data_IF_618990903984
#
_entry.id   IF_618990903984
#
_cell.length_a   1.000
_cell.length_b   1.000
_cell.length_c   1.000
_cell.angle_alpha   90.00
_cell.angle_beta   90.00
_cell.angle_gamma   90.00
#
_symmetry.space_group_name_H-M   'P 1'
#
loop_
_entity.id
_entity.type
_entity.pdbx_description
1 polymer ?
#
# COMPACT_ATOMS: atom_id res chain seq x y z
N UNK A 1 -19.84 -14.19 -10.64
CA UNK A 1 -18.95 -12.75 -10.89
C UNK A 1 -17.64 -13.19 -11.47
N UNK A 2 -17.56 -12.90 -12.64
CA UNK A 2 -16.15 -12.63 -13.48
C UNK A 2 -15.29 -11.99 -12.81
N UNK A 3 -14.24 -12.55 -12.38
CA UNK A 3 -13.04 -12.27 -11.58
C UNK A 3 -11.66 -12.99 -12.43
N UNK A 4 -10.31 -11.96 -13.20
CA UNK A 4 -9.46 -12.74 -14.03
C UNK A 4 -7.95 -12.42 -12.85
N UNK A 5 -7.29 -13.10 -12.78
CA UNK A 5 -6.25 -12.95 -11.57
C UNK A 5 -4.78 -13.51 -12.70
N UNK A 6 -4.22 -12.02 -12.97
CA UNK A 6 -3.01 -12.43 -13.46
C UNK A 6 -1.80 -12.88 -12.34
N UNK A 7 -1.73 -14.24 -12.48
CA UNK A 7 -1.27 -14.53 -11.57
C UNK A 7 -0.10 -15.47 -11.80
N UNK A 8 1.17 -15.08 -10.48
CA UNK A 8 2.26 -15.63 -10.48
C UNK A 8 2.30 -16.83 -9.45
N UNK A 9 2.41 -18.31 -9.38
CA UNK A 9 2.37 -19.06 -7.97
C UNK A 9 3.62 -18.83 -7.38
N UNK A 10 4.67 -18.58 -7.50
CA UNK A 10 5.56 -18.34 -6.92
C UNK A 10 5.71 -16.94 -6.35
N UNK A 11 5.39 -16.12 -6.05
CA UNK A 11 4.88 -14.85 -5.80
C UNK A 11 4.33 -14.90 -4.44
N UNK A 12 4.02 -14.93 -3.14
CA UNK A 12 3.37 -14.51 -1.65
C UNK A 12 2.46 -13.95 -1.63
N UNK A 13 2.69 -12.79 -2.60
CA UNK A 13 1.21 -11.51 -2.79
C UNK A 13 0.09 -12.21 -3.68
N UNK A 14 1.13 -12.71 -4.68
CA UNK A 14 -0.13 -13.66 -5.60
C UNK A 14 -1.16 -14.29 -5.19
N UNK A 15 -0.12 -15.65 -4.30
CA UNK A 15 -1.09 -16.52 -3.82
C UNK A 15 -1.90 -16.11 -2.71
N UNK A 16 -1.68 -15.15 -2.11
CA UNK A 16 -2.34 -14.58 -0.82
C UNK A 16 -3.74 -13.98 -1.51
N UNK A 17 -3.29 -13.13 -2.56
CA UNK A 17 -4.51 -12.54 -3.35
C UNK A 17 -5.33 -13.65 -3.73
N UNK A 18 -4.72 -14.89 -4.31
CA UNK A 18 -6.05 -15.57 -4.70
C UNK A 18 -6.41 -16.81 -4.01
N UNK A 19 -6.40 -16.61 -2.78
CA UNK A 19 -6.67 -16.97 -1.32
C UNK A 19 -7.66 -16.47 -1.21
N UNK A 20 -7.73 -15.27 -0.91
CA UNK A 20 -8.98 -14.04 -0.89
C UNK A 20 -10.00 -14.19 -1.60
N UNK A 21 -9.80 -14.41 -3.17
CA UNK A 21 -10.97 -14.46 -3.98
C UNK A 21 -11.75 -15.74 -3.63
N UNK A 22 -10.85 -16.61 -3.30
CA UNK A 22 -11.40 -17.90 -2.98
C UNK A 22 -12.41 -18.25 -1.52
N UNK A 23 -11.59 -17.38 -0.94
CA UNK A 23 -12.13 -17.61 0.52
C UNK A 23 -13.24 -16.09 0.13
N UNK A 24 -13.73 -15.59 -0.35
CA UNK A 24 -15.21 -14.92 -0.41
C UNK A 24 -16.03 -15.63 -1.37
N UNK A 25 -15.86 -17.19 -1.72
CA UNK A 25 -16.89 -17.96 -2.50
C UNK A 25 -16.67 -17.56 -4.22
N UNK A 26 -15.55 -17.15 -4.53
CA UNK A 26 -15.45 -16.87 -5.88
C UNK A 26 -14.12 -17.59 -6.53
N UNK A 27 -14.27 -18.61 -7.63
CA UNK A 27 -13.49 -18.81 -8.48
C UNK A 27 -12.98 -18.20 -9.35
N UNK A 28 -12.09 -17.66 -9.08
CA UNK A 28 -11.43 -16.71 -10.51
C UNK A 28 -10.98 -17.41 -12.13
N UNK A 29 -10.65 -16.92 -12.92
CA UNK A 29 -10.00 -17.37 -13.98
C UNK A 29 -8.41 -17.07 -13.95
N UNK A 30 -7.59 -18.09 -13.44
CA UNK A 30 -6.10 -17.67 -13.33
C UNK A 30 -5.03 -17.81 -14.47
N UNK A 31 -4.56 -16.64 -15.10
CA UNK A 31 -4.13 -16.47 -16.16
C UNK A 31 -2.42 -16.52 -15.58
N UNK A 32 -1.62 -17.16 -15.49
CA UNK A 32 -0.03 -17.40 -15.69
C UNK A 32 0.71 -16.57 -16.40
N UNK A 33 0.80 -15.02 -15.97
CA UNK A 33 1.12 -13.63 -16.94
C UNK A 33 2.49 -14.38 -17.62
N UNK A 34 3.41 -14.99 -17.12
CA UNK A 34 4.51 -14.98 -17.42
C UNK A 34 4.87 -16.12 -18.87
N UNK A 35 3.67 -17.29 -19.07
CA UNK A 35 3.14 -17.99 -19.39
C UNK A 35 2.24 -17.12 -20.63
N UNK A 36 1.25 -17.11 -20.43
CA UNK A 36 0.38 -16.08 -21.46
C UNK A 36 0.04 -14.72 -21.07
N UNK A 37 1.35 -13.94 -21.80
CA UNK A 37 1.23 -12.24 -21.29
C UNK A 37 -0.10 -11.89 -21.51
N UNK A 38 -0.47 -10.73 -21.09
CA UNK A 38 -1.25 -9.68 -21.80
C UNK A 38 -1.06 -9.03 -22.84
N UNK A 39 -1.44 -8.86 -23.79
CA UNK A 39 -1.30 -7.92 -24.88
C UNK A 39 -1.18 -6.81 -24.88
N UNK A 40 0.00 -6.09 -25.41
CA UNK A 40 0.25 -4.48 -25.12
C UNK A 40 -0.87 -3.85 -25.26
N UNK A 41 -1.70 -3.88 -25.83
CA UNK A 41 -3.39 -3.20 -26.00
C UNK A 41 -3.87 -3.32 -24.65
N UNK A 42 -3.83 -4.88 -23.60
CA UNK A 42 -4.66 -4.75 -22.48
C UNK A 42 -3.74 -4.37 -21.45
N UNK A 43 -2.52 -4.44 -21.83
CA UNK A 43 -1.79 -3.75 -20.48
C UNK A 43 -2.26 -2.23 -20.67
N UNK A 44 -2.10 -1.36 -21.42
CA UNK A 44 -2.73 -0.03 -21.50
C UNK A 44 -4.19 0.09 -21.29
N UNK A 45 -5.31 -1.00 -21.40
CA UNK A 45 -6.42 -0.61 -21.24
C UNK A 45 -6.68 -1.21 -19.64
N UNK A 46 -5.88 -1.93 -18.93
CA UNK A 46 -5.32 -2.34 -17.46
C UNK A 46 -5.00 -1.13 -16.84
N UNK A 47 -4.18 -0.40 -17.09
CA UNK A 47 -3.34 0.81 -16.60
C UNK A 47 -4.48 2.26 -16.26
N UNK A 48 -5.23 2.02 -18.03
CA UNK A 48 -6.12 3.40 -17.61
C UNK A 48 -7.20 2.88 -16.86
N UNK A 49 -7.54 1.44 -16.81
CA UNK A 49 -8.89 1.66 -15.45
C UNK A 49 -8.47 1.00 -14.39
N UNK A 50 -7.04 1.74 -13.80
CA UNK A 50 -6.83 1.38 -12.58
C UNK A 50 -6.31 3.40 -12.53
N UNK A 51 -6.46 4.20 -13.61
CA UNK A 51 -6.12 5.57 -13.75
C UNK A 51 -4.70 5.60 -13.23
N UNK A 52 -3.86 4.80 -13.55
CA UNK A 52 -2.27 5.05 -13.77
C UNK A 52 -1.77 4.96 -14.82
N UNK A 53 -0.25 5.72 -14.90
CA UNK A 53 0.15 5.17 -16.20
C UNK A 53 0.90 4.07 -16.32
N UNK A 54 1.04 3.52 -17.77
CA UNK A 54 1.80 1.96 -17.82
C UNK A 54 2.83 1.96 -17.08
N UNK A 55 4.01 2.54 -16.84
CA UNK A 55 4.96 2.48 -15.92
C UNK A 55 4.65 1.87 -14.26
N UNK A 56 3.69 2.63 -13.81
CA UNK A 56 3.20 2.32 -12.51
C UNK A 56 3.07 0.49 -12.46
N UNK A 57 2.26 -0.23 -13.49
CA UNK A 57 2.34 -1.59 -13.61
C UNK A 57 3.90 -2.42 -13.55
N UNK A 58 4.78 -1.87 -13.86
CA UNK A 58 6.23 -2.45 -14.03
C UNK A 58 6.48 -2.36 -12.36
N UNK A 59 7.38 -3.88 -11.98
CA UNK A 59 7.68 -4.33 -11.80
C UNK A 59 9.49 -4.47 -11.50
N UNK A 60 10.21 -3.23 -10.76
CA UNK A 60 11.44 -2.73 -10.87
C UNK A 60 12.16 -4.03 -9.94
N UNK A 61 12.03 -4.53 -8.86
CA UNK A 61 12.87 -5.18 -7.96
C UNK A 61 13.00 -6.24 -8.87
N UNK A 62 14.21 -7.49 -8.94
CA UNK A 62 13.95 -8.88 -9.30
C UNK A 62 13.92 -8.57 -10.90
N UNK A 63 14.06 -7.99 -11.76
CA UNK A 63 13.79 -7.69 -12.68
C UNK A 63 14.93 -7.06 -13.53
N UNK A 64 14.82 -6.91 -14.65
CA UNK A 64 15.80 -6.18 -15.54
C UNK A 64 15.68 -4.50 -15.83
N UNK A 65 14.89 -4.45 -15.21
CA UNK A 65 14.02 -3.01 -15.25
C UNK A 65 14.85 -2.03 -15.11
N UNK A 66 16.23 -1.93 -14.18
CA UNK A 66 17.02 -0.58 -14.17
C UNK A 66 18.26 -1.01 -15.25
N UNK A 67 18.68 -2.48 -15.56
CA UNK A 67 19.67 -3.15 -16.63
C UNK A 67 19.21 -2.22 -17.98
N UNK A 68 18.05 -2.21 -18.28
CA UNK A 68 17.05 -2.12 -19.37
C UNK A 68 17.08 -0.34 -19.25
N UNK A 69 17.58 0.47 -18.38
CA UNK A 69 17.47 1.75 -18.43
C UNK A 69 15.75 2.28 -18.16
N UNK A 70 14.89 1.44 -17.84
CA UNK A 70 13.61 1.82 -18.05
C UNK A 70 13.39 2.70 -16.89
N UNK A 71 14.01 3.27 -15.50
CA UNK A 71 13.97 4.17 -14.84
C UNK A 71 14.11 5.52 -15.24
N UNK A 72 14.37 5.66 -16.25
CA UNK A 72 14.41 6.90 -17.44
C UNK A 72 13.14 7.44 -17.79
N UNK A 73 12.77 8.76 -17.10
CA UNK A 73 11.42 9.17 -17.20
C UNK A 73 10.87 9.68 -18.51
N UNK A 74 11.97 9.85 -19.65
CA UNK A 74 11.64 9.99 -20.90
C UNK A 74 11.01 8.96 -21.55
N UNK A 75 11.19 7.77 -21.50
CA UNK A 75 10.74 6.80 -22.43
C UNK A 75 8.89 7.20 -22.00
N UNK A 76 8.48 6.54 -23.02
CA UNK A 76 6.86 6.39 -23.62
C UNK A 76 6.53 5.23 -23.35
N UNK A 77 5.28 5.13 -23.60
CA UNK A 77 4.43 3.87 -23.12
C UNK A 77 4.90 2.68 -24.31
N UNK A 78 5.34 3.22 -25.63
CA UNK A 78 5.78 2.01 -27.14
C UNK A 78 7.08 1.56 -26.26
N UNK A 79 8.15 2.16 -26.04
CA UNK A 79 9.51 1.48 -25.67
C UNK A 79 9.07 0.88 -24.24
N UNK A 80 8.18 1.04 -22.99
CA UNK A 80 8.17 0.37 -22.11
C UNK A 80 7.12 -1.19 -22.42
N UNK A 81 6.78 -0.94 -23.66
CA UNK A 81 5.24 -2.40 -24.07
C UNK A 81 6.71 -2.94 -24.98
N UNK A 82 7.78 -2.88 -25.69
CA UNK A 82 8.71 -3.41 -26.55
C UNK A 82 9.08 -4.34 -25.17
N UNK A 83 9.93 -3.50 -23.76
CA UNK A 83 10.44 -3.83 -22.64
C UNK A 83 9.34 -5.48 -22.14
N UNK A 84 8.81 -4.70 -21.90
CA UNK A 84 7.84 -6.11 -21.21
C UNK A 84 7.43 -7.53 -22.79
N UNK A 85 7.29 -7.04 -23.85
CA UNK A 85 7.11 -8.02 -24.77
C UNK A 85 8.72 -9.12 -24.87
N UNK A 86 9.28 -8.74 -24.52
CA UNK A 86 10.63 -9.57 -24.75
C UNK A 86 11.13 -9.81 -23.11
N UNK A 87 10.26 -9.40 -22.22
CA UNK A 87 10.89 -9.44 -20.43
C UNK A 87 9.42 -9.46 -19.87
N UNK A 88 7.95 -10.51 -19.68
CA UNK A 88 6.88 -10.39 -19.27
C UNK A 88 7.30 -10.03 -18.05
N UNK A 89 8.54 -10.79 -17.02
CA UNK A 89 8.73 -10.95 -15.68
C UNK A 89 8.54 -8.88 -15.00
N UNK A 90 8.66 -8.21 -15.87
CA UNK A 90 8.72 -6.74 -16.00
C UNK A 90 7.22 -5.98 -15.52
N UNK A 91 6.15 -7.11 -15.88
CA UNK A 91 4.78 -6.84 -15.17
C UNK A 91 4.89 -7.03 -13.83
N UNK A 92 4.43 -6.13 -13.24
CA UNK A 92 4.12 -6.57 -11.29
C UNK A 92 2.87 -7.43 -11.66
N UNK A 93 3.08 -7.81 -10.08
CA UNK A 93 1.64 -8.95 -9.66
C UNK A 93 1.37 -9.32 -8.86
N UNK A 94 -0.33 -9.71 -7.85
CA UNK A 94 -1.19 -10.06 -8.86
C UNK A 94 -1.60 -8.72 -9.73
N UNK A 95 -2.22 -8.88 -10.52
CA UNK A 95 -3.38 -7.48 -11.13
C UNK A 95 -4.77 -8.49 -11.53
N UNK A 96 -5.77 -8.13 -10.85
CA UNK A 96 -6.99 -8.13 -10.38
C UNK A 96 -8.35 -7.62 -11.18
N UNK A 97 -8.99 -8.32 -11.60
CA UNK A 97 -9.72 -7.16 -12.74
C UNK A 97 -11.05 -7.74 -12.28
N UNK A 98 -11.70 -7.28 -12.37
CA UNK A 98 -13.52 -7.78 -11.98
C UNK A 98 -14.81 -6.17 -12.54
N UNK A 99 -15.91 -6.65 -12.43
CA UNK A 99 -17.25 -5.76 -12.95
C UNK A 99 -16.69 -4.48 -11.88
N UNK A 100 -16.13 -4.39 -10.79
CA UNK A 100 -16.02 -3.30 -9.64
C UNK A 100 -14.86 -2.30 -10.39
N UNK A 101 -13.62 -3.30 -10.81
CA UNK A 101 -12.45 -2.26 -11.08
C UNK A 101 -11.16 -3.39 -11.20
N UNK A 102 -10.30 -2.75 -11.38
CA UNK A 102 -9.27 -3.30 -11.58
C UNK A 102 -7.81 -2.67 -10.63
N UNK A 103 -6.95 -3.58 -9.97
CA UNK A 103 -6.03 -3.21 -9.10
C UNK A 103 -4.86 -3.86 -9.09
N UNK A 104 -3.92 -3.66 -8.99
CA UNK A 104 -2.30 -3.77 -8.83
C UNK A 104 -2.35 -4.44 -7.60
N UNK A 105 -3.07 -5.42 -6.83
CA UNK A 105 -2.86 -5.98 -5.57
C UNK A 105 -2.13 -6.26 -4.73
N UNK A 106 -1.28 -5.07 -4.42
CA UNK A 106 0.00 -5.20 -3.35
C UNK A 106 -0.66 -4.10 -2.39
N UNK A 107 -0.60 -4.41 -1.16
CA UNK A 107 -0.54 -5.36 -0.58
C UNK A 107 -2.00 -6.60 -1.11
N UNK A 108 -1.98 -7.84 -0.65
CA UNK A 108 -3.14 -8.65 -1.21
C UNK A 108 -4.76 -8.01 -0.94
N UNK A 109 -4.46 -7.50 0.60
CA UNK A 109 -5.23 -6.95 0.66
C UNK A 109 -6.48 -5.99 0.16
N UNK A 110 -5.59 -5.48 -1.03
CA UNK A 110 -6.32 -4.10 -1.65
C UNK A 110 -7.34 -5.02 -2.63
N UNK A 111 -7.52 -6.20 -2.83
CA UNK A 111 -8.09 -6.83 -3.55
C UNK A 111 -9.21 -7.43 -3.14
N UNK A 112 -9.62 -7.35 -1.60
CA UNK A 112 -11.08 -6.80 -0.97
C UNK A 112 -12.12 -5.74 -1.43
N UNK A 113 -11.49 -4.61 -1.82
CA UNK A 113 -11.81 -3.51 -2.56
C UNK A 113 -13.11 -4.00 -4.09
N UNK A 114 -12.30 -4.98 -4.32
CA UNK A 114 -13.06 -5.55 -5.64
C UNK A 114 -13.87 -6.90 -5.91
N UNK A 115 -14.03 -7.02 -4.44
CA UNK A 115 -15.40 -7.86 -4.31
C UNK A 115 -15.93 -7.81 -3.76
N UNK A 116 -17.63 -8.23 -4.02
CA UNK A 116 -19.05 -7.70 -3.53
C UNK A 116 -19.31 -8.31 -2.47
N UNK A 117 -18.69 -9.06 -1.90
CA UNK A 117 -18.85 -9.46 -0.33
C UNK A 117 -17.53 -9.96 0.24
N UNK A 118 -16.71 -9.40 1.37
CA UNK A 118 -15.69 -9.29 1.96
C UNK A 118 -16.11 -10.90 2.64
N UNK A 119 -15.10 -11.46 2.98
CA UNK A 119 -15.11 -12.88 3.48
C UNK A 119 -15.01 -12.62 5.08
N UNK A 120 -16.16 -12.97 5.89
CA UNK A 120 -16.09 -12.82 7.07
C UNK A 120 -15.22 -13.42 8.15
N UNK A 121 -15.03 -15.00 7.92
CA UNK A 121 -13.94 -15.64 8.53
C UNK A 121 -12.85 -14.92 8.22
N UNK A 122 -11.84 -15.03 9.42
CA UNK A 122 -10.47 -14.76 9.79
C UNK A 122 -9.92 -16.00 8.88
N UNK A 123 -8.71 -15.55 8.20
CA UNK A 123 -7.89 -15.80 7.53
C UNK A 123 -5.99 -15.55 7.29
N UNK A 124 -5.22 -16.34 7.83
CA UNK A 124 -4.13 -16.01 7.81
C UNK A 124 -3.29 -16.02 6.28
N UNK A 125 -2.12 -15.03 6.37
CA UNK A 125 -1.24 -15.11 4.81
C UNK A 125 -0.14 -16.37 5.37
N UNK A 126 0.26 -16.96 4.31
CA UNK A 126 1.86 -17.15 3.89
C UNK A 126 2.58 -16.92 5.06
N UNK A 127 2.76 -16.06 5.59
CA UNK A 127 3.47 -15.28 6.53
C UNK A 127 3.44 -15.77 7.99
N UNK A 128 1.81 -16.35 8.38
CA UNK A 128 1.12 -16.72 9.28
C UNK A 128 1.06 -15.00 10.08
N UNK A 129 1.06 -13.96 9.63
CA UNK A 129 0.23 -12.56 9.58
C UNK A 129 -1.22 -12.75 9.60
N UNK A 130 -2.10 -11.97 9.74
CA UNK A 130 -4.01 -12.30 9.43
C UNK A 130 -3.88 -11.41 8.31
N UNK A 131 -4.69 -11.29 7.58
CA UNK A 131 -5.33 -10.53 6.75
C UNK A 131 -6.33 -9.37 7.35
N UNK A 132 -5.93 -7.95 6.71
CA UNK A 132 -6.76 -7.19 6.99
C UNK A 132 -7.51 -6.20 6.20
N UNK A 133 -8.46 -5.63 7.03
CA UNK A 133 -9.59 -4.51 6.46
C UNK A 133 -9.20 -3.49 6.78
N UNK A 134 -9.37 -2.73 6.11
CA UNK A 134 -8.77 -1.20 7.12
C UNK A 134 -10.56 -0.27 6.18
N UNK A 135 -11.26 0.31 7.37
CA UNK A 135 -12.44 1.18 7.11
C UNK A 135 -11.84 2.88 7.36
N UNK A 136 -12.21 3.50 6.31
CA UNK A 136 -11.65 5.07 6.50
C UNK A 136 -12.75 5.15 7.88
N UNK A 137 -12.25 6.20 8.50
CA UNK A 137 -12.46 7.07 10.01
C UNK A 137 -12.14 8.48 9.97
N UNK A 138 -13.26 8.76 10.57
CA UNK A 138 -13.33 10.51 11.09
C UNK A 138 -11.85 10.91 11.61
N UNK A 139 -11.13 12.01 11.70
CA UNK A 139 -9.71 12.04 12.45
C UNK A 139 -10.33 12.78 13.49
N UNK A 140 -11.63 13.28 13.48
CA UNK A 140 -12.53 13.49 14.75
C UNK A 140 -13.61 12.20 15.73
N UNK A 141 -13.27 11.02 15.57
CA UNK A 141 -13.63 9.28 15.85
C UNK A 141 -12.76 9.54 17.52
N UNK A 142 -13.85 9.42 18.44
CA UNK A 142 -12.99 9.71 19.52
C UNK A 142 -12.43 8.37 20.14
N UNK A 143 -12.91 6.96 19.07
CA UNK A 143 -11.85 5.71 19.27
C UNK A 143 -10.88 5.86 18.83
N UNK A 144 -9.95 6.72 17.64
CA UNK A 144 -9.24 6.76 17.21
C UNK A 144 -8.07 7.68 18.08
N UNK A 145 -8.62 8.55 18.83
CA UNK A 145 -8.11 9.65 19.90
C UNK A 145 -8.13 8.99 20.89
N UNK A 146 -8.69 7.84 21.27
CA UNK A 146 -8.35 7.27 22.64
C UNK A 146 -7.59 6.46 22.78
N UNK A 147 -7.37 5.57 21.00
CA UNK A 147 -6.32 4.86 21.13
C UNK A 147 -4.85 5.36 20.77
N UNK A 148 -5.00 6.65 20.01
CA UNK A 148 -3.83 7.48 20.24
C UNK A 148 -3.08 7.82 21.82
N UNK A 149 -4.07 8.73 22.22
CA UNK A 149 -4.02 8.59 23.69
C UNK A 149 -3.01 7.63 24.73
N UNK A 150 -3.77 6.36 24.46
CA UNK A 150 -3.57 5.02 25.25
C UNK A 150 -2.02 4.43 24.92
N UNK A 151 -1.38 5.24 23.62
CA UNK A 151 -0.35 4.54 22.78
C UNK A 151 0.93 5.68 23.27
N UNK A 152 0.52 6.98 23.75
CA UNK A 152 1.19 7.96 24.22
C UNK A 152 1.58 8.67 22.72
N UNK A 153 0.82 8.80 21.72
CA UNK A 153 0.89 9.59 20.55
C UNK A 153 -0.08 10.62 20.33
N UNK A 154 0.59 11.84 20.12
CA UNK A 154 0.11 13.28 20.09
C UNK A 154 -1.30 12.90 18.85
N UNK A 155 -2.25 13.61 19.52
CA UNK A 155 -3.91 13.90 19.37
C UNK A 155 -3.93 15.55 19.22
N UNK A 156 -3.16 16.50 19.43
CA UNK A 156 -3.67 17.78 19.48
C UNK A 156 -4.35 18.02 18.20
N UNK A 157 -3.42 17.95 16.99
CA UNK A 157 -4.35 18.16 15.43
C UNK A 157 -5.05 17.44 14.63
N UNK A 158 -5.68 16.30 15.64
CA UNK A 158 -6.65 15.55 14.69
C UNK A 158 -7.42 16.33 14.08
N UNK A 159 -8.15 17.39 15.12
CA UNK A 159 -9.44 17.72 15.13
C UNK A 159 -9.60 18.96 13.80
N UNK A 160 -8.33 19.31 13.80
CA UNK A 160 -8.08 20.30 12.33
C UNK A 160 -7.24 19.83 11.15
N UNK A 161 -7.17 18.50 11.30
CA UNK A 161 -6.11 17.77 10.38
C UNK A 161 -7.32 17.48 9.07
N UNK A 162 -7.09 17.56 7.60
CA UNK A 162 -7.66 17.13 6.40
C UNK A 162 -6.69 15.38 6.10
N UNK A 163 -6.31 14.83 7.22
CA UNK A 163 -5.64 13.38 6.99
C UNK A 163 -6.97 12.30 6.40
N UNK A 164 -6.20 11.48 5.98
CA UNK A 164 -7.01 10.31 5.95
C UNK A 164 -7.10 9.44 6.50
N UNK A 165 -7.76 8.56 7.47
CA UNK A 165 -7.53 7.58 8.45
C UNK A 165 -8.43 6.46 8.54
N UNK A 166 -7.68 5.51 8.98
CA UNK A 166 -8.37 3.82 8.41
C UNK A 166 -8.20 3.13 10.04
N UNK A 167 -9.25 2.46 10.70
CA UNK A 167 -8.88 1.37 11.43
C UNK A 167 -8.76 0.14 10.94
N UNK A 168 -8.13 -0.94 11.33
CA UNK A 168 -7.52 -1.74 10.46
C UNK A 168 -8.47 -2.82 11.60
N UNK A 169 -8.98 -3.75 10.94
CA UNK A 169 -9.50 -5.21 11.50
C UNK A 169 -8.92 -6.03 11.04
N UNK A 170 -9.08 -7.81 11.27
CA UNK A 170 -9.12 -8.42 10.82
C UNK A 170 -10.14 -9.36 10.00
N UNK A 171 -10.16 -10.19 9.23
CA UNK A 171 -11.39 -10.23 8.35
C UNK A 171 -12.77 -10.78 9.01
N UNK A 172 -12.31 -11.10 10.36
CA UNK A 172 -13.41 -11.57 11.19
C UNK A 172 -13.80 -10.44 12.38
N UNK A 173 -13.48 -9.04 11.93
CA UNK A 173 -14.08 -8.08 12.17
C UNK A 173 -13.16 -7.30 13.56
N UNK A 174 -12.08 -8.32 14.73
CA UNK A 174 -10.93 -7.96 15.64
C UNK A 174 -10.33 -6.65 15.21
N UNK A 175 -10.59 -5.52 15.87
CA UNK A 175 -9.61 -4.02 15.80
C UNK A 175 -8.26 -4.08 16.08
N UNK A 176 -7.69 -4.14 15.04
CA UNK A 176 -5.71 -4.22 15.00
C UNK A 176 -5.15 -3.08 15.26
N UNK A 177 -5.67 -2.35 14.65
CA UNK A 177 -4.75 -1.21 14.80
C UNK A 177 -5.52 0.17 14.34
N UNK A 178 -4.84 1.19 13.91
CA UNK A 178 -4.91 2.22 13.03
C UNK A 178 -3.86 3.17 12.57
N UNK A 179 -3.80 4.01 11.41
CA UNK A 179 -3.28 4.45 10.78
C UNK A 179 -4.01 5.84 9.89
N UNK A 180 -2.81 6.58 9.84
CA UNK A 180 -3.59 7.45 8.73
C UNK A 180 -2.19 8.46 8.04
N UNK A 181 -2.95 9.15 7.15
CA UNK A 181 -1.44 9.69 5.96
C UNK A 181 -2.53 11.28 5.52
N UNK A 182 -1.46 12.12 5.46
CA UNK A 182 -1.56 13.03 4.73
C UNK A 182 -0.59 13.74 3.41
N UNK A 183 -1.64 14.12 2.60
CA UNK A 183 -1.11 14.62 1.25
C UNK A 183 -1.13 15.62 0.53
N UNK A 184 0.27 16.17 0.36
CA UNK A 184 0.58 17.30 -0.23
C UNK A 184 1.96 17.38 -1.40
N UNK A 185 0.80 17.45 -2.59
CA UNK A 185 1.44 17.08 -3.41
C UNK A 185 1.31 15.71 -4.20
N UNK A 186 2.69 15.08 -4.64
CA UNK A 186 3.09 13.20 -4.36
C UNK A 186 3.52 13.15 -3.50
N UNK A 187 3.63 14.10 -2.31
CA UNK A 187 4.74 13.66 -0.47
C UNK A 187 3.25 13.60 -0.16
N UNK A 188 3.55 12.49 0.83
CA UNK A 188 2.64 12.00 2.24
C UNK A 188 2.98 11.74 2.86
N UNK A 189 2.39 12.31 4.19
CA UNK A 189 2.89 12.49 5.34
C UNK A 189 1.80 11.02 6.34
N UNK A 190 2.98 9.71 6.41
CA UNK A 190 1.81 8.80 7.21
C UNK A 190 2.56 9.29 8.72
N UNK A 191 1.64 8.98 9.29
CA UNK A 191 0.82 9.20 10.57
C UNK A 191 0.20 8.35 11.21
N UNK A 192 0.03 8.79 12.70
CA UNK A 192 -1.27 8.19 13.26
C UNK A 192 -1.21 6.38 13.23
N UNK A 193 0.26 5.57 13.00
CA UNK A 193 0.13 4.34 12.85
C UNK A 193 0.30 4.03 14.41
N UNK A 194 -0.45 2.82 14.83
CA UNK A 194 -0.55 2.21 15.97
C UNK A 194 -0.99 0.95 15.79
N UNK A 195 -0.11 -0.61 16.57
CA UNK A 195 -0.76 -1.64 16.51
C UNK A 195 -1.69 -1.84 18.04
N UNK A 196 -2.71 -2.04 18.03
CA UNK A 196 -3.47 -2.15 19.14
C UNK A 196 -2.30 -3.00 20.11
N UNK A 197 -2.31 -3.05 21.50
CA UNK A 197 -0.98 -4.06 22.59
C UNK A 197 -1.38 -5.73 22.45
N UNK A 198 -3.13 -5.85 22.63
CA UNK A 198 -3.68 -6.90 22.23
C UNK A 198 -3.19 -7.82 21.43
N UNK A 199 -3.18 -6.94 19.77
CA UNK A 199 -2.41 -7.15 18.44
C UNK A 199 -1.73 -7.15 17.95
N UNK A 200 -0.23 -6.84 18.98
CA UNK A 200 1.23 -6.81 18.91
C UNK A 200 1.62 -8.37 18.58
N UNK A 201 2.46 -7.92 17.17
CA UNK A 201 3.14 -9.29 16.75
C UNK A 201 2.46 -9.43 15.14
N UNK A 202 3.04 -10.89 14.71
CA UNK A 202 2.73 -11.47 13.62
C UNK A 202 2.16 -10.42 12.35
N UNK A 203 3.16 -9.91 12.32
CA UNK A 203 3.60 -8.61 10.93
C UNK A 203 2.03 -7.37 10.57
N UNK A 204 1.39 -7.41 11.74
CA UNK A 204 -0.13 -6.70 11.58
C UNK A 204 0.59 -5.42 11.49
N UNK A 205 1.66 -4.46 11.99
CA UNK A 205 2.79 -3.27 11.83
C UNK A 205 2.53 -3.00 10.65
N UNK A 206 3.32 -4.28 10.00
CA UNK A 206 4.08 -4.07 8.52
C UNK A 206 2.73 -4.17 7.45
N UNK A 207 1.82 -5.12 7.77
CA UNK A 207 0.29 -5.03 6.75
C UNK A 207 -0.54 -3.31 6.55
N UNK A 208 -0.44 -3.00 8.01
CA UNK A 208 -1.24 -1.58 8.30
C UNK A 208 -0.23 -0.31 6.89
N UNK A 209 0.91 -0.79 7.62
CA UNK A 209 1.71 0.25 6.94
C UNK A 209 2.28 0.44 5.62
N UNK A 210 1.75 -0.99 4.82
CA UNK A 210 1.94 -1.53 3.23
C UNK A 210 0.50 -1.15 2.69
N UNK A 211 -0.49 -1.17 3.60
CA UNK A 211 -2.05 -0.70 3.24
C UNK A 211 -1.81 0.95 2.87
N UNK A 212 -1.49 1.85 4.40
CA UNK A 212 -2.12 2.88 3.82
C UNK A 212 -0.97 3.31 2.94
N UNK A 213 0.57 3.08 2.88
CA UNK A 213 1.28 3.02 1.18
C UNK A 213 0.42 2.77 0.68
N UNK A 214 -0.15 2.00 0.12
CA UNK A 214 -1.21 1.40 -1.04
C UNK A 214 -2.15 2.89 -1.29
N UNK A 215 -3.28 3.19 -0.35
CA UNK A 215 -4.16 4.01 0.06
C UNK A 215 -3.60 5.17 -0.47
N UNK A 216 -2.27 5.54 -0.11
CA UNK A 216 -1.54 6.94 -0.27
C UNK A 216 -1.43 7.08 -1.55
N UNK A 217 -0.70 5.82 -2.48
CA UNK A 217 -0.85 5.58 -4.08
C UNK A 217 -1.82 6.22 -4.88
N UNK A 218 -3.07 5.25 -4.22
CA UNK A 218 -4.25 5.65 -5.33
C UNK A 218 -4.55 6.73 -5.52
N UNK A 219 -4.59 7.58 -4.26
CA UNK A 219 -4.58 9.07 -4.60
C UNK A 219 -3.33 9.96 -5.05
N UNK A 220 -2.58 9.80 -5.82
CA UNK A 220 -1.70 10.06 -6.35
C UNK A 220 0.04 10.66 -5.51
N UNK A 221 -0.49 10.10 -4.30
CA UNK A 221 0.73 9.86 -3.12
C UNK A 221 2.24 8.71 -3.76
N UNK A 222 3.60 9.27 -4.25
CA UNK A 222 4.62 8.92 -4.57
C UNK A 222 5.77 8.36 -4.08
N UNK A 223 6.00 10.13 -2.80
CA UNK A 223 6.86 9.71 -1.74
C UNK A 223 6.46 9.68 -0.44
N UNK A 224 6.76 8.70 0.28
CA UNK A 224 6.25 8.67 2.01
C UNK A 224 7.17 9.21 2.91
N UNK A 225 6.68 10.22 3.82
CA UNK A 225 7.45 10.96 5.06
C UNK A 225 7.24 10.22 6.29
N UNK A 226 8.19 10.20 7.24
CA UNK A 226 7.02 10.04 8.69
C UNK A 226 8.30 10.67 9.37
N UNK A 227 7.77 10.77 10.66
CA UNK A 227 8.39 11.08 11.88
C UNK A 227 7.99 10.04 12.90
N UNK A 228 9.52 9.48 13.91
CA UNK A 228 9.24 8.56 14.76
C UNK A 228 10.47 8.87 15.48
N UNK A 229 10.37 8.15 16.71
CA UNK A 229 10.99 8.55 18.38
C UNK A 229 11.41 7.39 18.38
N UNK A 230 10.34 6.10 18.05
CA UNK A 230 10.97 4.97 18.78
C UNK A 230 10.37 4.06 17.60
N UNK A 231 10.12 4.18 16.59
CA UNK A 231 9.81 3.06 15.66
C UNK A 231 10.91 3.18 14.43
N UNK A 232 11.82 3.76 13.96
CA UNK A 232 12.81 4.18 13.13
C UNK A 232 13.08 2.81 12.81
N UNK A 233 13.79 1.88 13.32
CA UNK A 233 14.24 0.22 12.87
C UNK A 233 13.00 -0.51 12.39
N UNK A 234 11.52 -0.19 13.18
CA UNK A 234 10.44 -0.69 12.24
C UNK A 234 10.34 -0.11 11.00
N UNK A 235 10.64 0.74 10.11
CA UNK A 235 10.21 1.85 9.29
C UNK A 235 11.28 1.33 8.27
N UNK A 236 12.86 1.29 8.63
CA UNK A 236 14.26 0.66 7.74
C UNK A 236 13.64 -0.09 7.78
N UNK A 237 13.17 -1.36 7.93
CA UNK A 237 13.10 -2.93 7.81
C UNK A 237 11.90 -2.78 6.76
N UNK A 238 11.32 -1.63 6.43
CA UNK A 238 10.07 -1.72 5.66
C UNK A 238 10.95 -1.06 4.37
N UNK A 239 12.10 -0.32 4.37
CA UNK A 239 12.86 0.71 3.26
C UNK A 239 12.91 1.58 3.33
N UNK A 240 12.36 2.56 4.52
CA UNK A 240 12.35 3.59 4.93
C UNK A 240 13.96 4.19 5.15
N UNK A 241 14.56 5.80 4.53
CA UNK A 241 15.56 5.67 5.20
C UNK A 241 15.62 7.39 6.06
N UNK A 242 16.80 7.53 6.68
CA UNK A 242 16.58 8.91 7.44
C UNK A 242 16.81 9.65 6.40
N UNK A 243 16.13 11.19 6.36
CA UNK A 243 16.73 12.11 5.38
C UNK A 243 16.75 13.16 6.32
N UNK A 244 17.37 13.97 6.08
CA UNK A 244 17.49 15.96 6.56
C UNK A 244 16.13 16.47 6.41
N UNK A 245 15.54 17.11 7.68
CA UNK A 245 14.81 17.77 7.62
C UNK A 245 14.29 18.90 6.74
N UNK A 246 15.29 19.44 5.99
CA UNK A 246 15.37 20.36 5.09
C UNK A 246 15.38 19.64 3.34
N UNK A 247 15.65 18.78 3.50
CA UNK A 247 15.07 17.68 2.20
C UNK A 247 13.97 17.28 2.40
N UNK A 248 13.25 17.80 3.45
CA UNK A 248 11.54 17.63 3.21
C UNK A 248 10.93 18.49 2.55
N UNK A 249 9.53 18.29 2.08
CA UNK A 249 8.90 19.72 1.67
C UNK A 249 8.13 20.58 2.75
N UNK A 250 8.00 21.67 2.13
CA UNK A 250 7.37 22.83 3.40
C UNK A 250 5.89 22.45 3.71
N UNK A 251 5.58 21.63 3.46
CA UNK A 251 4.00 20.97 3.60
C UNK A 251 4.19 20.18 4.90
N UNK A 252 5.25 19.35 4.60
CA UNK A 252 5.72 18.44 5.58
C UNK A 252 6.36 19.13 6.39
N UNK A 253 7.49 19.81 6.66
CA UNK A 253 7.78 20.26 7.74
C UNK A 253 6.97 21.30 8.67
N UNK A 254 6.48 21.75 8.40
CA UNK A 254 5.01 22.37 8.45
C UNK A 254 3.89 22.12 9.53
N UNK A 255 3.98 20.69 8.79
CA UNK A 255 2.50 19.79 9.53
C UNK A 255 3.02 19.74 10.96
N UNK A 256 1.58 19.83 11.50
CA UNK A 256 1.38 20.26 13.28
C UNK A 256 2.34 19.14 14.30
N UNK A 257 2.65 18.09 13.40
CA UNK A 257 2.87 16.76 14.00
C UNK A 257 4.51 16.82 14.20
N UNK A 258 5.14 18.22 12.96
CA UNK A 258 6.60 17.85 12.88
C UNK A 258 6.73 19.44 13.28
N UNK A 259 6.04 19.91 13.78
CA UNK A 259 6.09 21.01 14.49
C UNK A 259 6.05 20.84 16.14
N UNK A 260 5.35 20.12 16.63
CA UNK A 260 4.91 19.35 18.24
C UNK A 260 6.29 18.04 18.39
N UNK A 261 6.35 17.42 17.60
CA UNK A 261 8.00 16.65 17.36
C UNK A 261 8.85 17.49 17.70
N UNK A 262 9.87 17.30 18.57
CA UNK A 262 11.05 17.98 18.57
C UNK A 262 12.61 17.51 17.54
N UNK A 263 12.85 18.28 16.92
CA UNK A 263 13.72 18.00 15.85
C UNK A 263 14.62 16.71 16.28
N UNK A 264 15.58 17.40 17.51
CA UNK A 264 16.64 16.54 18.10
C UNK A 264 16.33 14.91 18.40
N UNK A 265 15.14 14.65 18.83
CA UNK A 265 14.79 13.45 18.92
C UNK A 265 13.73 12.31 17.92
N UNK A 266 13.29 13.22 17.17
CA UNK A 266 12.21 12.72 16.40
C UNK A 266 12.93 12.36 14.86
N UNK A 267 14.11 11.57 14.20
CA UNK A 267 14.12 11.30 13.10
C UNK A 267 13.40 11.57 12.13
N UNK A 268 13.34 12.39 10.90
CA UNK A 268 12.38 12.37 9.57
C UNK A 268 12.94 10.64 8.71
N UNK A 269 12.04 9.75 8.35
CA UNK A 269 12.57 9.10 7.34
C UNK A 269 11.48 9.34 5.87
N UNK A 270 12.10 9.38 5.10
CA UNK A 270 11.54 8.69 3.78
C UNK A 270 11.31 7.29 3.43
N UNK A 271 10.39 7.20 2.02
CA UNK A 271 10.78 5.84 1.31
C UNK A 271 9.85 6.47 0.04
N UNK A 272 10.41 6.03 -0.86
CA UNK A 272 9.34 6.07 -2.87
C UNK A 272 8.47 4.97 -2.58
N UNK A 273 7.21 5.77 -2.31
CA UNK A 273 6.16 4.13 -2.41
C UNK A 273 6.08 3.81 -3.70
N UNK A 274 6.27 2.50 -3.90
CA UNK A 274 6.67 1.46 -5.16
C UNK A 274 5.46 0.14 -4.33
N UNK A 275 4.60 -0.11 -5.25
CA UNK A 275 3.92 -1.46 -5.13
C UNK A 275 4.33 -2.74 -5.72
#
# INVERSE_FOLDING_TARGET
>A
MDVVVYHNPDCGTSRNTLALIRHAGIEPHVVEYLKTPPTPALLLQLASRMGWPLRNLLRERGTPFRELGLDNPALDDAALLAAVADHPVLINRPIVVTPLGVKLCRPSETVLDLLPVAPRADLDKDDGGPFLRDEQVAATDPRLARALRDTGLPTDDLRSSTGRFYGYRTLGGTLVGYGGFEVSGDDVLLRSLLVTPAARGKSIGRNIALLLMSRAFDVGGRKAWLLTTSAAAFFERLGFTVAAREAAPEAIRRAPQAVSLCPATAPLLTRRITL
#
